data_IF_881235987832
#
_entry.id   IF_881235987832
#
_cell.length_a   1.000
_cell.length_b   1.000
_cell.length_c   1.000
_cell.angle_alpha   90.00
_cell.angle_beta   90.00
_cell.angle_gamma   90.00
#
_symmetry.space_group_name_H-M   'P 1'
#
loop_
_entity.id
_entity.type
_entity.pdbx_description
1 polymer ?
#
# COMPACT_ATOMS: atom_id res chain seq x y z
N UNK A 1 -59.80 8.10 -18.54
CA UNK A 1 -59.32 9.68 -18.54
C UNK A 1 -58.27 8.94 -20.00
N UNK A 2 -57.99 10.57 -20.41
CA UNK A 2 -56.74 10.45 -21.63
C UNK A 2 -55.04 9.51 -21.07
N UNK A 3 -54.60 8.74 -22.34
CA UNK A 3 -53.72 9.42 -23.06
C UNK A 3 -52.38 9.68 -22.80
N UNK A 4 -51.26 8.96 -23.45
CA UNK A 4 -50.98 8.10 -24.65
C UNK A 4 -49.59 7.25 -24.76
N UNK A 5 -49.80 6.07 -25.41
CA UNK A 5 -49.92 5.91 -26.74
C UNK A 5 -48.12 5.42 -26.97
N UNK A 6 -47.13 4.44 -26.85
CA UNK A 6 -47.50 3.26 -28.22
C UNK A 6 -46.53 3.97 -29.35
N UNK A 7 -45.57 3.05 -29.72
CA UNK A 7 -45.52 2.07 -30.69
C UNK A 7 -44.25 2.02 -31.62
N UNK A 8 -43.75 1.04 -31.30
CA UNK A 8 -42.31 0.63 -33.31
C UNK A 8 -42.72 0.98 -34.12
N UNK A 9 -41.71 1.39 -34.92
CA UNK A 9 -41.95 1.00 -36.46
C UNK A 9 -40.53 1.63 -36.94
N UNK A 10 -39.85 0.35 -37.54
CA UNK A 10 -39.28 0.51 -38.66
C UNK A 10 -39.52 0.98 -40.20
N UNK A 11 -39.05 0.89 -41.06
CA UNK A 11 -38.73 1.49 -42.36
C UNK A 11 -38.07 2.60 -42.54
N UNK A 12 -37.05 2.00 -43.71
CA UNK A 12 -36.34 2.43 -44.55
C UNK A 12 -37.00 2.56 -45.92
N UNK A 13 -36.87 3.11 -47.19
CA UNK A 13 -35.59 3.83 -47.67
C UNK A 13 -35.80 5.08 -48.99
N UNK A 14 -34.59 5.61 -49.17
CA UNK A 14 -34.99 6.36 -50.32
C UNK A 14 -35.01 7.73 -50.48
N UNK A 15 -34.67 8.85 -50.81
CA UNK A 15 -33.69 8.84 -51.88
C UNK A 15 -32.84 10.56 -51.38
N UNK A 16 -31.16 10.47 -51.79
CA UNK A 16 -31.52 10.72 -53.31
C UNK A 16 -29.45 9.99 -54.08
N UNK A 17 -29.53 9.59 -55.09
CA UNK A 17 -28.26 9.01 -55.43
C UNK A 17 -27.73 10.06 -56.09
N UNK A 18 -26.48 9.83 -56.25
CA UNK A 18 -25.35 10.18 -57.11
C UNK A 18 -23.91 9.60 -57.24
N UNK A 19 -24.18 9.05 -57.83
CA UNK A 19 -22.62 7.81 -57.67
C UNK A 19 -22.07 8.43 -59.19
N UNK A 20 -20.92 9.47 -58.47
CA UNK A 20 -20.24 9.31 -59.69
C UNK A 20 -18.73 8.35 -58.98
N UNK A 21 -18.71 7.22 -59.43
CA UNK A 21 -17.77 6.35 -60.17
C UNK A 21 -16.91 6.50 -60.48
N UNK A 22 -15.65 7.78 -60.42
CA UNK A 22 -14.53 8.22 -61.18
C UNK A 22 -13.56 7.29 -60.31
N UNK A 23 -12.78 6.20 -60.95
CA UNK A 23 -11.80 5.51 -59.94
C UNK A 23 -10.45 6.28 -59.55
N UNK A 24 -10.50 6.37 -58.30
CA UNK A 24 -9.13 6.83 -57.46
C UNK A 24 -8.65 6.05 -56.24
N UNK A 25 -7.66 5.66 -56.70
CA UNK A 25 -6.21 4.69 -55.62
C UNK A 25 -7.24 4.88 -54.27
N UNK A 26 -6.90 4.14 -53.61
CA UNK A 26 -6.94 3.51 -52.60
C UNK A 26 -6.55 4.47 -51.65
N UNK A 27 -8.02 5.13 -51.11
CA UNK A 27 -7.58 6.03 -50.06
C UNK A 27 -7.48 5.37 -48.69
N UNK A 28 -6.52 5.25 -48.33
CA UNK A 28 -5.39 5.11 -47.30
C UNK A 28 -6.73 5.93 -45.75
N UNK A 29 -7.61 5.49 -45.14
CA UNK A 29 -8.26 5.49 -44.25
C UNK A 29 -7.58 7.14 -43.46
N UNK A 30 -7.61 8.43 -44.06
CA UNK A 30 -6.37 9.73 -43.49
C UNK A 30 -7.26 9.95 -42.09
N UNK A 31 -6.66 8.98 -41.17
CA UNK A 31 -6.72 9.18 -39.39
C UNK A 31 -8.10 10.24 -39.14
N UNK A 32 -9.38 9.29 -39.02
CA UNK A 32 -10.14 9.94 -38.59
C UNK A 32 -10.11 10.15 -37.27
N UNK A 33 -9.83 11.18 -36.22
CA UNK A 33 -9.38 11.71 -35.36
C UNK A 33 -10.55 10.86 -34.02
N UNK A 34 -9.56 9.89 -33.93
CA UNK A 34 -10.25 9.06 -32.96
C UNK A 34 -9.80 9.31 -31.69
N UNK A 35 -10.82 9.79 -30.91
CA UNK A 35 -9.79 9.57 -29.56
C UNK A 35 -10.39 9.28 -28.69
N UNK A 36 -10.07 8.29 -28.69
CA UNK A 36 -10.17 6.97 -28.13
C UNK A 36 -8.76 6.32 -27.19
N UNK A 37 -8.63 5.97 -25.92
CA UNK A 37 -7.38 5.46 -25.47
C UNK A 37 -7.73 4.09 -25.08
N UNK A 38 -6.98 3.70 -26.12
CA UNK A 38 -6.93 1.86 -26.37
C UNK A 38 -5.61 1.45 -25.66
N UNK A 39 -4.26 2.04 -26.48
CA UNK A 39 -2.92 1.40 -25.87
C UNK A 39 -3.03 2.10 -24.60
N UNK A 40 -3.34 3.10 -24.18
CA UNK A 40 -3.26 3.39 -22.69
C UNK A 40 -4.18 3.27 -21.73
N UNK A 41 -5.42 2.04 -22.14
CA UNK A 41 -5.75 1.64 -21.14
C UNK A 41 -5.18 -0.24 -20.96
N UNK A 42 -4.78 -0.19 -22.54
CA UNK A 42 -4.66 -1.62 -22.32
C UNK A 42 -3.21 -2.05 -22.26
N UNK A 43 -2.32 -1.27 -22.60
CA UNK A 43 -0.76 -1.25 -22.60
C UNK A 43 0.00 -1.68 -23.69
N UNK A 44 1.48 -1.53 -23.26
CA UNK A 44 2.00 -1.39 -24.62
C UNK A 44 3.05 -3.06 -24.64
N UNK A 45 3.24 -3.25 -25.96
CA UNK A 45 3.32 -4.72 -25.79
C UNK A 45 5.08 -4.40 -26.68
N UNK A 46 6.09 -5.01 -25.90
CA UNK A 46 7.77 -4.72 -26.35
C UNK A 46 7.90 -5.39 -27.82
N UNK A 47 7.44 -6.78 -28.14
CA UNK A 47 7.58 -7.56 -29.09
C UNK A 47 6.61 -8.02 -29.88
N UNK A 48 6.19 -8.43 -31.10
CA UNK A 48 5.10 -8.57 -31.76
C UNK A 48 4.70 -9.37 -30.90
N UNK A 49 3.15 -9.37 -30.80
CA UNK A 49 2.29 -10.28 -30.16
C UNK A 49 0.90 -10.15 -30.61
N UNK A 50 0.30 -11.32 -31.37
CA UNK A 50 -0.72 -11.39 -32.00
C UNK A 50 -1.72 -11.30 -30.86
N UNK A 51 -1.84 -11.85 -29.40
CA UNK A 51 -2.57 -11.36 -28.77
C UNK A 51 -2.52 -10.08 -27.86
N UNK A 52 -1.57 -9.48 -28.24
CA UNK A 52 -1.89 -7.59 -27.85
C UNK A 52 -2.84 -6.80 -28.75
N UNK A 53 -4.01 -7.12 -28.30
CA UNK A 53 -5.12 -6.52 -28.67
C UNK A 53 -6.12 -5.93 -27.99
N UNK A 54 -6.72 -4.46 -28.46
CA UNK A 54 -7.86 -4.39 -27.63
C UNK A 54 -9.03 -3.86 -28.55
N UNK A 55 -10.25 -3.56 -28.46
CA UNK A 55 -11.44 -3.43 -29.00
C UNK A 55 -11.10 -2.14 -29.83
N UNK A 56 -11.45 -1.64 -30.89
CA UNK A 56 -11.52 -0.84 -31.84
C UNK A 56 -13.14 -0.44 -31.97
N UNK A 57 -13.41 0.01 -30.91
CA UNK A 57 -15.27 0.38 -31.17
C UNK A 57 -15.71 1.38 -32.53
N UNK A 58 -14.91 1.97 -32.75
CA UNK A 58 -15.32 3.15 -34.12
C UNK A 58 -15.18 2.27 -35.13
N UNK A 59 -14.52 1.12 -35.36
CA UNK A 59 -14.02 0.31 -36.83
C UNK A 59 -15.05 -1.07 -36.47
N UNK A 60 -15.65 -1.11 -35.05
CA UNK A 60 -16.08 -2.32 -34.97
C UNK A 60 -14.84 -3.86 -35.17
N UNK A 61 -13.93 -3.48 -35.34
CA UNK A 61 -12.57 -4.47 -34.82
C UNK A 61 -12.31 -4.04 -33.98
N UNK A 62 -10.61 -5.00 -33.93
CA UNK A 62 -9.70 -4.77 -32.68
C UNK A 62 -8.74 -4.40 -33.27
N UNK A 63 -7.81 -3.31 -32.71
CA UNK A 63 -6.60 -2.72 -33.01
C UNK A 63 -5.48 -3.20 -31.89
N UNK A 64 -4.06 -3.38 -32.40
CA UNK A 64 -2.74 -3.60 -32.27
C UNK A 64 -2.09 -2.15 -31.11
N UNK A 65 -1.25 -2.96 -30.03
CA UNK A 65 -0.95 -1.89 -29.46
C UNK A 65 1.09 -2.46 -29.02
N UNK A 66 1.44 -3.15 -30.44
CA UNK A 66 2.65 -3.93 -29.61
C UNK A 66 3.84 -2.94 -30.92
N UNK A 67 4.76 -3.83 -31.28
CA UNK A 67 6.51 -2.84 -31.79
C UNK A 67 6.12 -3.28 -32.67
N UNK A 68 5.18 -3.73 -33.90
CA UNK A 68 4.66 -4.00 -35.11
C UNK A 68 4.00 -2.64 -35.43
N UNK A 69 3.63 -1.92 -34.84
CA UNK A 69 2.80 -0.53 -34.72
C UNK A 69 4.16 0.53 -35.19
N UNK A 70 5.36 0.15 -34.99
CA UNK A 70 6.17 1.42 -35.53
C UNK A 70 6.56 1.53 -36.65
N UNK A 71 6.61 0.64 -37.68
CA UNK A 71 6.34 0.50 -39.28
C UNK A 71 5.26 1.07 -39.76
N UNK A 72 4.03 2.33 -39.41
CA UNK A 72 3.17 2.75 -39.94
C UNK A 72 1.71 1.43 -40.43
N UNK A 73 1.39 0.66 -39.93
CA UNK A 73 0.56 -0.08 -40.46
C UNK A 73 -0.78 -0.03 -40.23
N UNK A 74 -1.75 -0.42 -41.02
CA UNK A 74 -3.29 0.05 -40.79
C UNK A 74 -4.15 -0.74 -39.46
N UNK A 75 -3.69 -1.61 -38.70
CA UNK A 75 -4.41 -2.50 -37.72
C UNK A 75 -3.79 -2.19 -36.29
N UNK A 76 -3.45 -0.90 -36.62
CA UNK A 76 -2.52 -0.31 -35.34
C UNK A 76 -3.76 0.69 -34.54
N UNK A 77 -3.56 0.43 -32.94
CA UNK A 77 -4.39 1.44 -32.80
C UNK A 77 -3.73 2.97 -32.63
N UNK A 78 -5.09 3.87 -32.28
CA UNK A 78 -4.43 5.75 -33.28
C UNK A 78 -3.77 6.08 -32.05
N UNK A 79 -3.96 5.20 -30.92
CA UNK A 79 -2.96 5.99 -29.68
C UNK A 79 -1.64 5.73 -29.90
N UNK A 80 -0.94 4.26 -30.46
CA UNK A 80 0.12 3.64 -30.27
C UNK A 80 1.33 4.92 -30.25
N UNK A 81 1.42 5.56 -31.48
CA UNK A 81 2.37 6.20 -31.83
C UNK A 81 2.78 7.72 -30.58
N UNK A 82 1.53 7.95 -30.02
CA UNK A 82 1.54 9.20 -29.12
C UNK A 82 2.10 8.28 -27.88
N UNK A 83 1.45 7.18 -27.19
CA UNK A 83 1.40 6.54 -26.01
C UNK A 83 2.84 5.79 -26.34
N UNK A 84 3.09 4.49 -26.87
CA UNK A 84 3.59 3.68 -26.94
C UNK A 84 5.06 3.88 -27.46
N UNK A 85 5.28 4.64 -28.53
CA UNK A 85 6.27 5.67 -28.97
C UNK A 85 7.37 6.87 -28.89
N UNK A 86 6.49 7.89 -28.07
CA UNK A 86 6.53 9.09 -27.54
C UNK A 86 7.04 8.55 -26.31
N UNK A 87 7.13 7.19 -25.64
CA UNK A 87 7.38 7.29 -24.08
C UNK A 87 8.91 6.81 -24.13
N UNK A 88 9.55 6.25 -25.18
CA UNK A 88 11.04 5.65 -25.49
C UNK A 88 11.93 6.70 -26.28
N UNK A 89 11.57 7.80 -26.82
CA UNK A 89 12.17 8.99 -26.59
C UNK A 89 12.54 10.29 -25.53
N UNK A 90 12.41 10.35 -24.93
CA UNK A 90 11.95 11.54 -23.30
C UNK A 90 13.08 10.30 -22.54
N UNK A 91 14.18 10.55 -22.94
CA UNK A 91 15.50 10.46 -21.94
C UNK A 91 15.47 9.21 -21.30
N UNK A 92 16.37 9.10 -20.22
CA UNK A 92 16.77 7.95 -19.04
C UNK A 92 15.89 8.94 -18.22
N UNK A 93 14.77 7.81 -17.58
CA UNK A 93 14.03 8.76 -16.49
C UNK A 93 15.03 8.34 -15.39
N UNK A 94 15.92 9.62 -15.34
CA UNK A 94 16.63 9.73 -13.81
C UNK A 94 15.53 10.39 -13.10
N UNK A 95 14.51 10.11 -12.83
CA UNK A 95 14.07 10.46 -11.57
C UNK A 95 12.90 9.25 -10.84
N UNK A 96 13.15 8.66 -9.98
CA UNK A 96 12.25 7.81 -9.08
C UNK A 96 10.93 8.64 -8.66
N UNK A 97 9.67 8.64 -9.56
CA UNK A 97 8.36 9.71 -9.29
C UNK A 97 8.25 9.54 -7.55
N UNK A 98 8.65 10.98 -6.96
CA UNK A 98 8.90 11.00 -5.42
C UNK A 98 9.38 9.70 -4.55
N UNK A 99 10.79 9.98 -3.55
CA UNK A 99 10.49 9.07 -2.51
C UNK A 99 9.45 8.39 -2.40
N UNK A 100 8.86 7.34 -2.84
CA UNK A 100 7.14 6.92 -1.84
C UNK A 100 8.36 6.80 -0.19
N UNK A 101 7.95 6.89 0.60
CA UNK A 101 8.52 7.29 1.51
C UNK A 101 7.66 7.81 2.74
N UNK A 102 7.94 7.61 4.17
CA UNK A 102 7.05 8.40 5.43
C UNK A 102 8.01 9.52 5.66
N UNK A 103 7.26 10.26 6.41
CA UNK A 103 7.90 11.41 7.30
C UNK A 103 7.55 10.93 9.08
N UNK A 104 8.68 10.93 9.68
CA UNK A 104 8.49 11.04 11.42
C UNK A 104 9.48 12.01 11.89
N UNK A 105 8.99 12.92 12.65
CA UNK A 105 9.58 13.63 13.80
C UNK A 105 11.15 14.43 12.79
N UNK A 106 10.50 15.07 11.92
CA UNK A 106 11.20 15.86 10.91
C UNK A 106 11.98 14.88 9.71
N UNK A 107 12.49 14.00 9.79
CA UNK A 107 12.97 12.62 9.11
C UNK A 107 12.28 12.23 8.03
N UNK A 108 12.47 12.13 6.82
CA UNK A 108 12.20 11.46 5.55
C UNK A 108 13.01 9.29 5.67
N UNK A 109 11.94 8.35 5.29
CA UNK A 109 12.30 7.19 5.84
C UNK A 109 11.46 6.70 4.54
N UNK A 110 12.16 5.69 3.74
CA UNK A 110 12.04 5.31 2.13
C UNK A 110 11.08 4.29 2.65
N UNK A 111 10.26 4.15 1.53
CA UNK A 111 8.80 3.09 1.20
C UNK A 111 9.55 1.44 2.11
N UNK A 112 8.46 1.02 2.59
CA UNK A 112 9.04 -0.41 3.26
C UNK A 112 10.07 -0.16 4.72
N UNK A 113 10.33 1.07 4.98
CA UNK A 113 11.11 1.24 6.25
C UNK A 113 10.17 0.80 7.31
N UNK A 114 10.91 -0.17 8.52
CA UNK A 114 10.60 -0.21 9.70
C UNK A 114 10.95 0.36 10.78
N UNK A 115 10.28 1.45 11.41
CA UNK A 115 10.71 1.79 12.59
C UNK A 115 9.70 1.27 13.94
N UNK A 116 10.44 1.22 15.46
CA UNK A 116 10.21 0.85 16.61
C UNK A 116 9.55 1.88 17.12
N UNK A 117 8.17 1.93 17.39
CA UNK A 117 7.66 3.10 18.29
C UNK A 117 7.29 2.57 19.44
N UNK A 118 8.07 2.62 21.19
CA UNK A 118 7.78 1.64 22.38
C UNK A 118 8.14 0.15 21.89
N UNK A 119 6.69 -0.56 22.19
CA UNK A 119 6.51 -1.66 21.54
C UNK A 119 6.52 -2.18 20.09
N UNK A 120 6.18 -0.93 19.73
CA UNK A 120 4.63 -1.14 18.45
C UNK A 120 5.66 -1.16 17.59
N UNK A 121 6.17 -1.96 16.56
CA UNK A 121 6.66 -1.94 15.04
C UNK A 121 5.69 -1.08 13.86
N UNK A 122 6.11 -0.07 13.26
CA UNK A 122 5.32 0.68 12.11
C UNK A 122 6.35 0.38 10.61
N UNK A 123 5.36 0.09 10.06
CA UNK A 123 6.26 0.00 8.83
C UNK A 123 5.92 0.92 7.73
N UNK A 124 6.33 1.94 6.95
CA UNK A 124 5.98 2.41 5.92
C UNK A 124 5.68 1.79 4.81
N UNK A 125 4.34 2.42 4.35
CA UNK A 125 3.53 1.88 2.79
C UNK A 125 2.97 3.09 2.76
N UNK A 126 3.22 3.39 1.25
CA UNK A 126 2.30 4.38 0.56
C UNK A 126 1.83 5.80 1.38
N UNK A 127 3.24 6.29 1.90
CA UNK A 127 3.37 7.59 2.87
C UNK A 127 2.69 7.53 4.06
N UNK A 128 2.18 6.50 4.70
CA UNK A 128 1.51 6.06 5.77
C UNK A 128 2.56 5.30 6.40
N UNK A 129 2.30 4.92 8.41
CA UNK A 129 2.92 4.26 8.75
C UNK A 129 1.65 3.58 9.51
N UNK A 130 2.08 2.14 9.18
CA UNK A 130 1.01 1.05 9.32
C UNK A 130 2.00 0.65 10.76
N UNK A 131 1.47 1.11 11.89
CA UNK A 131 2.09 0.45 13.17
C UNK A 131 0.77 -0.58 13.82
N UNK A 132 1.73 -1.69 14.42
CA UNK A 132 0.86 -2.78 14.99
C UNK A 132 0.29 -1.68 16.75
N UNK A 133 -0.52 -2.92 16.82
CA UNK A 133 -1.43 -2.38 18.06
C UNK A 133 -1.61 -2.95 19.75
N UNK A 134 0.15 -3.16 19.56
CA UNK A 134 0.49 -3.62 20.82
C UNK A 134 0.27 -2.58 21.63
N UNK A 135 -0.27 -2.81 23.38
CA UNK A 135 -0.24 -2.40 24.59
C UNK A 135 0.69 -2.08 25.10
N UNK A 136 1.64 -1.43 25.23
CA UNK A 136 2.97 -1.46 25.78
C UNK A 136 3.04 -1.33 27.67
N UNK A 137 3.90 -1.67 27.82
CA UNK A 137 4.28 -2.00 29.26
C UNK A 137 4.09 -0.64 29.84
N UNK A 138 4.78 0.52 29.40
CA UNK A 138 4.89 1.30 29.91
C UNK A 138 4.62 2.54 28.53
N UNK A 139 3.56 2.95 29.65
CA UNK A 139 2.25 4.16 28.98
C UNK A 139 2.57 5.48 29.08
N UNK A 140 3.26 6.62 28.42
CA UNK A 140 3.37 8.39 28.54
C UNK A 140 2.06 8.42 28.87
N UNK A 141 0.57 8.41 28.09
CA UNK A 141 -0.23 8.74 28.77
C UNK A 141 -0.44 8.24 29.90
N UNK A 142 -0.45 7.04 30.41
CA UNK A 142 -0.78 6.78 31.71
C UNK A 142 0.34 7.40 32.58
N UNK A 143 1.53 7.46 32.71
CA UNK A 143 2.23 8.14 33.61
C UNK A 143 1.84 9.74 33.73
N UNK A 144 1.42 10.48 33.05
CA UNK A 144 1.02 12.00 32.52
C UNK A 144 -0.20 11.62 33.35
N UNK A 145 -1.45 10.95 33.04
CA UNK A 145 -2.23 11.13 33.74
C UNK A 145 -2.36 10.51 35.14
N UNK A 146 -1.24 9.81 35.42
CA UNK A 146 -1.43 9.19 37.11
C UNK A 146 -0.83 10.42 37.87
N UNK A 147 -0.08 11.43 37.27
CA UNK A 147 1.11 12.31 37.69
C UNK A 147 0.54 13.55 37.76
N UNK A 148 -0.79 13.78 37.01
CA UNK A 148 -1.73 14.75 37.02
C UNK A 148 -2.87 14.89 38.81
N UNK A 149 -2.71 13.53 38.96
CA UNK A 149 -3.57 12.90 40.29
C UNK A 149 -2.72 13.92 41.60
N UNK A 150 -3.24 13.83 42.58
CA UNK A 150 -2.70 13.61 44.13
C UNK A 150 -2.98 12.22 44.73
N UNK A 151 -2.18 11.20 44.49
CA UNK A 151 -2.03 9.92 45.15
C UNK A 151 -0.87 9.60 46.38
N UNK A 152 -0.32 10.54 46.34
CA UNK A 152 1.33 10.87 47.10
C UNK A 152 1.89 9.76 46.93
N UNK A 153 1.81 9.52 45.47
CA UNK A 153 3.50 9.17 44.59
C UNK A 153 3.13 9.58 43.35
N UNK A 154 4.28 9.54 42.23
CA UNK A 154 4.29 9.87 40.72
C UNK A 154 5.23 8.90 40.31
N UNK A 155 4.34 8.56 38.91
CA UNK A 155 4.41 7.32 38.16
C UNK A 155 5.90 8.00 37.08
N UNK A 156 6.56 7.09 37.14
CA UNK A 156 7.88 7.28 35.94
C UNK A 156 8.11 6.31 35.16
N UNK A 157 8.87 6.77 34.23
CA UNK A 157 9.43 6.03 33.03
C UNK A 157 10.77 5.18 33.27
N UNK A 158 10.30 3.98 33.37
CA UNK A 158 11.53 2.72 33.75
C UNK A 158 12.20 2.29 32.53
N UNK A 159 12.77 3.07 31.81
CA UNK A 159 13.49 2.63 30.37
C UNK A 159 13.95 1.38 30.16
N UNK A 160 14.40 0.08 31.53
CA UNK A 160 14.45 -0.94 31.43
C UNK A 160 13.11 -1.82 30.37
N UNK A 161 12.12 -1.18 30.55
CA UNK A 161 10.65 -1.74 30.43
C UNK A 161 10.25 -1.20 29.25
N UNK A 162 11.15 -0.11 28.61
CA UNK A 162 11.10 0.05 26.91
C UNK A 162 10.80 -0.58 26.26
N UNK A 163 9.53 -0.48 25.14
CA UNK A 163 9.98 -1.84 23.93
C UNK A 163 9.03 -3.63 24.56
N UNK A 164 8.77 -3.38 25.79
CA UNK A 164 7.52 -4.68 25.98
C UNK A 164 6.52 -4.32 26.14
N UNK A 165 5.95 -5.39 25.63
CA UNK A 165 4.59 -5.39 25.54
C UNK A 165 3.75 -5.62 26.83
N UNK A 166 2.51 -5.23 27.44
CA UNK A 166 1.96 -5.52 28.85
C UNK A 166 1.87 -7.19 29.10
N UNK A 167 1.77 -7.50 28.01
CA UNK A 167 1.46 -9.11 27.71
C UNK A 167 2.69 -10.02 28.76
N UNK A 168 3.92 -8.96 27.92
CA UNK A 168 5.13 -10.14 27.97
C UNK A 168 5.77 -9.40 29.59
N UNK A 169 5.36 -8.26 29.83
CA UNK A 169 5.42 -7.69 30.94
C UNK A 169 4.47 -8.83 32.40
N UNK A 170 3.18 -8.94 31.96
CA UNK A 170 2.69 -10.30 33.01
C UNK A 170 3.53 -11.53 32.95
N UNK A 171 3.78 -12.19 31.98
CA UNK A 171 4.50 -13.13 31.67
C UNK A 171 5.83 -13.38 32.20
N UNK A 172 6.65 -12.45 32.14
CA UNK A 172 8.24 -12.26 32.45
C UNK A 172 8.63 -11.18 34.14
N UNK A 173 7.50 -10.13 34.59
CA UNK A 173 8.02 -9.03 35.15
C UNK A 173 7.19 -9.82 36.71
N UNK A 174 5.79 -9.92 36.46
CA UNK A 174 5.13 -9.99 37.52
C UNK A 174 5.23 -10.87 38.82
N UNK A 175 5.94 -11.98 38.52
CA UNK A 175 6.48 -12.96 39.52
C UNK A 175 5.67 -13.99 40.05
N UNK A 176 4.49 -13.96 39.47
CA UNK A 176 3.07 -14.95 39.50
C UNK A 176 2.97 -16.27 38.80
N UNK A 177 4.04 -16.84 38.30
CA UNK A 177 4.11 -18.03 38.08
C UNK A 177 4.36 -18.88 39.06
N UNK A 178 3.13 -19.98 39.18
CA UNK A 178 3.19 -20.96 40.24
C UNK A 178 4.36 -22.09 40.41
N UNK A 179 5.06 -20.79 41.91
CA UNK A 179 6.47 -21.84 42.12
C UNK A 179 6.47 -23.14 42.00
N UNK A 180 7.83 -24.32 41.32
CA UNK A 180 7.76 -25.44 41.16
C UNK A 180 6.52 -26.24 42.44
N UNK A 181 6.55 -27.60 42.47
CA UNK A 181 6.20 -28.40 43.65
C UNK A 181 7.23 -28.84 44.33
N UNK A 182 8.73 -28.41 43.84
CA UNK A 182 9.81 -28.53 44.44
C UNK A 182 9.79 -27.47 45.35
N UNK A 183 9.68 -26.11 44.94
CA UNK A 183 10.12 -24.91 45.82
C UNK A 183 8.86 -24.85 46.93
N UNK A 184 7.98 -25.60 47.04
CA UNK A 184 6.83 -25.55 47.77
C UNK A 184 6.94 -26.72 48.33
N UNK A 185 7.88 -27.56 48.80
CA UNK A 185 8.20 -28.30 49.07
C UNK A 185 9.45 -28.09 49.93
N UNK A 186 9.90 -26.87 49.88
CA UNK A 186 11.39 -26.41 50.61
C UNK A 186 11.15 -26.18 52.31
N UNK A 187 11.93 -26.45 52.89
CA UNK A 187 11.59 -26.32 54.46
C UNK A 187 12.22 -25.64 55.03
N UNK A 188 11.77 -24.41 55.87
CA UNK A 188 13.00 -23.44 56.28
C UNK A 188 14.23 -23.74 56.94
N UNK A 189 15.41 -23.28 56.48
CA UNK A 189 16.60 -23.47 57.02
C UNK A 189 16.94 -23.08 58.31
N UNK A 190 17.20 -23.69 59.33
CA UNK A 190 17.13 -23.08 60.53
C UNK A 190 18.98 -22.70 60.84
N UNK A 191 19.52 -21.84 60.78
CA UNK A 191 20.92 -20.89 61.03
C UNK A 191 20.88 -21.23 62.43
N UNK A 192 21.81 -21.86 63.20
CA UNK A 192 22.40 -21.76 64.36
C UNK A 192 23.71 -20.73 64.54
N UNK A 193 23.40 -19.26 64.56
CA UNK A 193 24.21 -18.07 65.01
C UNK A 193 24.98 -18.80 65.89
N UNK A 194 26.48 -18.90 66.09
CA UNK A 194 27.41 -19.17 67.51
C UNK A 194 27.46 -17.57 68.10
N UNK A 195 27.08 -17.75 69.20
CA UNK A 195 26.73 -16.60 69.79
C UNK A 195 28.05 -15.40 69.82
N UNK A 196 29.19 -15.49 68.99
CA UNK A 196 30.23 -14.77 68.93
C UNK A 196 30.11 -14.08 68.33
N UNK A 197 29.05 -14.44 66.86
CA UNK A 197 29.25 -12.93 66.46
C UNK A 197 27.65 -12.00 66.52
N UNK A 198 26.88 -12.12 67.88
CA UNK A 198 26.14 -11.25 68.70
C UNK A 198 26.52 -9.82 68.78
N UNK A 199 27.71 -9.70 69.24
CA UNK A 199 28.68 -8.34 69.50
C UNK A 199 29.39 -8.00 68.30
N UNK A 200 29.18 -8.30 67.18
CA UNK A 200 29.45 -7.89 66.00
C UNK A 200 28.43 -6.58 65.48
N UNK A 201 27.49 -6.75 65.28
CA UNK A 201 26.30 -6.46 64.96
C UNK A 201 25.89 -4.84 65.95
N UNK A 202 26.13 -4.39 66.87
CA UNK A 202 26.09 -3.21 67.91
C UNK A 202 27.67 -2.35 67.40
N UNK A 203 27.92 -1.96 66.52
CA UNK A 203 28.56 -0.88 66.42
C UNK A 203 27.95 0.04 65.06
#
# INVERSE_FOLDING_TARGET
MKRQSLSHREVDPRADFTRNHTILEGTRFKRAIFRGQYCRSFGCCEDRDDSCVTPFYEANAVCYCDKFCERENSDCCPDYQSFCREEKEWRPHTKPWYPEGCHRDGQHYEEGSVIKENCNSCTCSGQQWNCSQHVCLVQPGLIEHVNEGDFGWTAQNYSQFWGMTLEEGFKYRLGTLPPSPLLLSMNEVTVSIPAVLTYMCLY
#
